data_IF_802670562127
#
_entry.id   IF_802670562127
#
_cell.length_a   1.000
_cell.length_b   1.000
_cell.length_c   1.000
_cell.angle_alpha   90.00
_cell.angle_beta   90.00
_cell.angle_gamma   90.00
#
_symmetry.space_group_name_H-M   'P 1'
#
loop_
_entity.id
_entity.type
_entity.pdbx_description
1 polymer ?
#
# COMPACT_ATOMS: atom_id res chain seq x y z
N UNK A 1 39.27 3.69 9.66
CA UNK A 1 38.22 3.76 10.41
C UNK A 1 37.14 3.73 9.40
N UNK A 2 36.88 2.26 8.47
CA UNK A 2 36.10 2.10 7.91
C UNK A 2 34.83 2.08 8.04
N UNK A 3 33.79 2.79 7.87
CA UNK A 3 32.41 2.42 8.51
C UNK A 3 31.62 1.16 8.18
N UNK A 4 30.90 0.43 8.54
CA UNK A 4 30.60 -1.54 8.87
C UNK A 4 29.53 -0.91 7.44
N UNK A 5 29.73 -1.68 6.66
CA UNK A 5 28.60 -1.05 5.48
C UNK A 5 27.79 -2.52 5.58
N UNK A 6 26.40 -2.27 6.22
CA UNK A 6 25.19 -3.56 6.69
C UNK A 6 25.54 -4.10 5.29
N UNK A 7 25.35 -5.75 5.17
CA UNK A 7 24.48 -6.71 4.39
C UNK A 7 23.51 -6.76 3.95
N UNK A 8 22.86 -5.92 2.97
CA UNK A 8 21.68 -6.18 2.46
C UNK A 8 21.85 -7.03 1.26
N UNK A 9 21.11 -8.00 1.73
CA UNK A 9 21.36 -9.38 1.00
C UNK A 9 20.43 -8.85 -0.07
N UNK A 10 20.29 -9.37 -0.93
CA UNK A 10 19.22 -8.37 -2.42
C UNK A 10 18.16 -9.56 -2.24
N UNK A 11 17.67 -9.82 -1.02
CA UNK A 11 16.47 -9.98 -1.36
C UNK A 11 15.46 -8.63 -1.37
N UNK A 12 15.17 -9.01 -2.20
CA UNK A 12 13.75 -7.76 -3.20
C UNK A 12 13.74 -6.99 -1.64
N UNK A 13 14.03 -5.72 -2.05
CA UNK A 13 13.80 -4.80 -0.80
C UNK A 13 11.96 -4.08 -0.92
N UNK A 14 11.79 -4.83 0.48
CA UNK A 14 10.16 -4.46 0.38
C UNK A 14 9.34 -2.99 0.24
N UNK A 15 10.41 -2.02 0.23
CA UNK A 15 10.43 -0.89 0.72
C UNK A 15 11.29 0.38 0.28
N UNK A 16 10.97 1.47 -0.17
CA UNK A 16 12.27 2.24 -0.64
C UNK A 16 12.05 3.68 -0.02
N UNK A 17 13.06 4.48 0.39
CA UNK A 17 12.92 6.17 0.67
C UNK A 17 12.94 6.70 -0.65
N UNK A 18 12.29 7.39 -0.79
CA UNK A 18 12.21 8.53 -2.45
C UNK A 18 12.52 9.57 -2.02
N UNK A 19 12.32 10.34 -0.77
CA UNK A 19 12.93 11.41 -0.36
C UNK A 19 13.21 11.51 1.28
N UNK A 20 14.00 12.05 1.65
CA UNK A 20 14.79 12.32 2.67
C UNK A 20 15.76 10.72 3.03
N UNK A 21 16.74 11.11 4.43
CA UNK A 21 17.29 10.49 5.37
C UNK A 21 16.64 10.03 6.73
N UNK A 22 15.57 8.86 6.55
CA UNK A 22 14.92 8.58 7.93
C UNK A 22 16.21 8.32 8.88
N UNK A 23 15.58 8.17 10.28
CA UNK A 23 16.51 7.31 11.14
C UNK A 23 16.22 5.61 11.19
N UNK A 24 16.81 4.92 11.65
CA UNK A 24 16.91 3.56 11.16
C UNK A 24 15.51 3.37 12.47
N UNK A 25 15.31 3.99 13.77
CA UNK A 25 14.14 3.84 14.38
C UNK A 25 13.03 4.36 13.78
N UNK A 26 12.76 5.09 13.12
CA UNK A 26 11.61 5.58 12.24
C UNK A 26 11.42 4.64 11.15
N UNK A 27 12.19 3.86 10.87
CA UNK A 27 12.17 2.87 9.71
C UNK A 27 11.67 1.59 10.58
N UNK A 28 11.95 1.11 11.70
CA UNK A 28 11.53 0.49 12.61
C UNK A 28 10.42 0.36 13.34
N UNK A 29 9.65 1.90 13.35
CA UNK A 29 8.81 2.60 13.85
C UNK A 29 7.00 1.89 12.99
N UNK A 30 8.23 2.32 11.18
CA UNK A 30 6.57 2.45 10.08
C UNK A 30 6.43 1.12 10.17
N UNK A 31 7.54 0.06 9.64
CA UNK A 31 7.46 -1.04 9.52
C UNK A 31 6.28 -2.16 10.31
N UNK A 32 7.17 -1.82 11.42
CA UNK A 32 5.82 -2.24 12.78
C UNK A 32 4.82 -2.21 12.25
N UNK A 33 4.20 -0.94 11.96
CA UNK A 33 3.02 -0.21 11.51
C UNK A 33 2.19 -0.86 10.21
N UNK A 34 3.12 -1.12 9.53
CA UNK A 34 2.33 -1.50 8.58
C UNK A 34 2.03 -3.12 8.19
N UNK A 35 3.22 -4.08 9.06
CA UNK A 35 2.61 -5.10 9.48
C UNK A 35 1.76 -5.48 10.80
N UNK A 36 1.04 -4.36 11.29
CA UNK A 36 0.10 -4.29 12.12
C UNK A 36 -1.10 -4.41 11.30
N UNK A 37 -1.33 -3.77 10.35
CA UNK A 37 -2.28 -3.03 9.24
C UNK A 37 -2.48 -4.43 8.66
N UNK A 38 -1.61 -4.94 8.26
CA UNK A 38 -1.94 -6.64 7.07
C UNK A 38 -2.90 -7.38 7.55
N UNK A 39 -2.98 -7.33 8.78
CA UNK A 39 -3.81 -8.82 9.82
C UNK A 39 -5.30 -8.03 9.76
N UNK A 40 -6.34 -7.09 9.39
CA UNK A 40 -7.18 -6.62 9.41
C UNK A 40 -8.20 -6.76 8.38
N UNK A 41 -7.75 -7.02 7.13
CA UNK A 41 -8.48 -6.86 5.54
C UNK A 41 -8.66 -8.35 5.55
N UNK A 42 -8.96 -9.19 5.80
CA UNK A 42 -9.72 -11.03 5.56
C UNK A 42 -11.16 -10.53 5.93
N UNK A 43 -12.05 -9.20 6.23
CA UNK A 43 -13.75 -9.48 6.99
C UNK A 43 -14.03 -8.49 5.92
N UNK A 44 -14.80 -8.94 4.75
CA UNK A 44 -15.55 -8.45 4.39
C UNK A 44 -16.87 -7.26 3.56
N UNK A 45 -16.54 -6.93 2.30
CA UNK A 45 -18.12 -6.36 1.55
C UNK A 45 -18.21 -6.53 0.36
N UNK A 46 -18.97 -7.23 -0.37
CA UNK A 46 -19.82 -8.03 -1.59
C UNK A 46 -19.08 -7.39 -2.68
N UNK A 47 -18.41 -8.13 -3.87
CA UNK A 47 -17.78 -7.75 -5.00
C UNK A 47 -19.26 -6.74 -6.02
N UNK A 48 -18.90 -6.04 -6.64
CA UNK A 48 -19.94 -4.83 -7.41
C UNK A 48 -20.16 -6.08 -8.95
N UNK A 49 -21.22 -6.13 -9.32
CA UNK A 49 -21.53 -6.52 -10.47
C UNK A 49 -20.74 -5.35 -11.38
N UNK A 50 -20.59 -6.24 -12.90
CA UNK A 50 -20.52 -5.54 -13.76
C UNK A 50 -21.38 -4.44 -14.47
N UNK A 51 -22.77 -4.68 -14.41
CA UNK A 51 -23.78 -3.69 -14.08
C UNK A 51 -23.48 -2.69 -13.43
N UNK A 52 -23.56 -2.74 -12.01
CA UNK A 52 -23.20 -1.77 -10.81
C UNK A 52 -21.99 -1.07 -11.29
N UNK A 53 -20.90 -1.56 -12.17
CA UNK A 53 -19.49 -0.78 -12.57
C UNK A 53 -20.14 0.32 -13.87
N UNK A 54 -20.78 -0.24 -14.78
CA UNK A 54 -21.11 0.29 -16.12
C UNK A 54 -21.91 1.42 -15.60
N UNK A 55 -22.56 1.38 -15.09
CA UNK A 55 -23.69 2.18 -14.54
C UNK A 55 -23.47 3.69 -13.69
N UNK A 56 -22.00 3.64 -12.57
CA UNK A 56 -21.54 4.15 -11.89
C UNK A 56 -20.49 4.95 -12.63
N UNK A 57 -19.84 4.44 -14.21
CA UNK A 57 -19.18 4.68 -15.28
C UNK A 57 -19.77 5.99 -16.16
N UNK A 58 -21.30 5.71 -16.48
CA UNK A 58 -22.15 6.50 -17.22
C UNK A 58 -22.06 7.86 -16.29
N UNK A 59 -22.49 7.27 -15.04
CA UNK A 59 -22.75 8.40 -14.02
C UNK A 59 -21.39 9.76 -13.18
N UNK A 60 -20.43 9.40 -14.07
CA UNK A 60 -19.45 10.20 -13.74
C UNK A 60 -18.87 10.36 -12.55
N UNK A 61 -19.72 8.93 -11.13
CA UNK A 61 -19.25 9.13 -9.65
C UNK A 61 -17.97 8.61 -9.37
N UNK A 62 -17.78 9.84 -8.45
CA UNK A 62 -15.97 9.21 -7.68
C UNK A 62 -16.08 7.64 -7.65
N UNK A 63 -14.63 7.33 -7.78
CA UNK A 63 -14.64 5.91 -6.46
C UNK A 63 -14.50 6.10 -5.22
N UNK A 64 -15.75 4.75 -5.58
CA UNK A 64 -16.31 4.25 -3.99
C UNK A 64 -14.53 4.62 -3.11
N UNK A 65 -14.55 5.57 -1.94
CA UNK A 65 -13.45 5.07 -0.98
C UNK A 65 -13.19 3.76 -0.34
N UNK A 66 -11.90 3.32 0.00
CA UNK A 66 -11.63 1.66 0.37
C UNK A 66 -10.58 1.20 -0.08
N UNK A 67 -10.49 -0.10 0.86
CA UNK A 67 -9.03 -1.31 0.41
C UNK A 67 -9.55 -1.39 -0.89
N UNK A 68 -8.00 -1.53 -1.97
CA UNK A 68 -8.38 -1.68 -3.14
C UNK A 68 -9.15 -0.21 -4.00
N UNK A 69 -9.38 0.42 -3.56
CA UNK A 69 -10.32 1.44 -4.25
C UNK A 69 -9.32 2.05 -5.98
N UNK A 70 -8.13 2.54 -5.53
CA UNK A 70 -7.16 3.22 -5.94
C UNK A 70 -6.46 1.74 -7.54
N UNK A 71 -7.08 1.08 -7.29
CA UNK A 71 -6.50 -0.76 -8.16
C UNK A 71 -7.62 -0.51 -9.28
N UNK A 72 -8.74 0.17 -9.41
CA UNK A 72 -9.45 0.76 -9.81
C UNK A 72 -9.82 2.14 -10.42
N UNK A 73 -8.46 2.70 -10.14
CA UNK A 73 -8.93 4.61 -10.83
C UNK A 73 -7.73 4.31 -12.26
N UNK A 74 -6.85 3.36 -12.73
CA UNK A 74 -7.02 3.37 -13.86
C UNK A 74 -7.05 4.31 -15.27
N UNK A 75 -6.66 5.22 -15.26
CA UNK A 75 -7.55 5.81 -17.03
C UNK A 75 -8.74 7.35 -16.44
#
# INVERSE_FOLDING_TARGET
MSADKPFVDDAQALLSVVKGQPSAEELAALTAVVLSLGSADAVAAGKPTARDWVRRQQLRLAPTPGPGAWRRSRG
#
